data_IF_575179593859
#
_entry.id   IF_575179593859
#
_cell.length_a   1.000
_cell.length_b   1.000
_cell.length_c   1.000
_cell.angle_alpha   90.00
_cell.angle_beta   90.00
_cell.angle_gamma   90.00
#
_symmetry.space_group_name_H-M   'P 1'
#
loop_
_entity.id
_entity.type
_entity.pdbx_description
1 polymer ?
#
# COMPACT_ATOMS: atom_id res chain seq x y z
N UNK A 1 -25.45 -27.45 -5.07
CA UNK A 1 -25.74 -26.24 -5.25
C UNK A 1 -23.34 -25.70 -5.40
N UNK A 2 -22.90 -26.76 -4.30
CA UNK A 2 -21.44 -26.51 -5.20
C UNK A 2 -20.65 -27.34 -6.33
N UNK A 3 -21.78 -28.65 -7.01
CA UNK A 3 -21.95 -29.30 -8.16
C UNK A 3 -21.98 -28.26 -9.20
N UNK A 4 -22.81 -27.31 -8.84
CA UNK A 4 -23.39 -26.18 -10.19
C UNK A 4 -22.29 -25.08 -10.24
N UNK A 5 -21.34 -24.57 -9.29
CA UNK A 5 -20.49 -23.91 -9.37
C UNK A 5 -19.35 -24.64 -10.09
N UNK A 6 -19.08 -25.77 -9.42
CA UNK A 6 -17.82 -26.05 -10.16
C UNK A 6 -17.83 -26.86 -11.75
N UNK A 7 -19.67 -26.99 -11.90
CA UNK A 7 -19.91 -27.41 -13.26
C UNK A 7 -19.86 -25.91 -14.41
N UNK A 8 -19.94 -25.09 -13.53
CA UNK A 8 -19.71 -23.86 -14.23
C UNK A 8 -18.27 -23.44 -14.45
N UNK A 9 -17.53 -23.53 -13.39
CA UNK A 9 -15.88 -23.14 -13.65
C UNK A 9 -15.06 -24.20 -14.61
N UNK A 10 -15.83 -25.75 -14.37
CA UNK A 10 -14.94 -26.60 -15.61
C UNK A 10 -15.46 -26.22 -16.69
N UNK A 11 -16.31 -25.73 -16.96
CA UNK A 11 -17.14 -25.57 -18.33
C UNK A 11 -16.52 -24.56 -19.28
N UNK A 12 -16.16 -23.76 -18.22
CA UNK A 12 -15.58 -22.35 -18.95
C UNK A 12 -14.03 -22.33 -18.95
N UNK A 13 -13.53 -23.65 -18.31
CA UNK A 13 -11.93 -23.84 -18.56
C UNK A 13 -11.99 -24.83 -19.91
N UNK A 14 -12.90 -25.63 -20.00
CA UNK A 14 -12.99 -26.16 -21.37
C UNK A 14 -13.36 -25.87 -22.96
N UNK A 15 -14.10 -24.58 -22.87
CA UNK A 15 -14.28 -23.80 -23.81
C UNK A 15 -13.48 -22.88 -24.33
N UNK A 16 -12.28 -22.79 -22.92
CA UNK A 16 -10.79 -21.80 -23.28
C UNK A 16 -10.11 -23.09 -23.80
N UNK A 17 -9.91 -24.30 -23.38
CA UNK A 17 -9.16 -25.33 -23.96
C UNK A 17 -8.98 -26.28 -25.32
N UNK A 18 -10.56 -26.35 -25.45
CA UNK A 18 -11.54 -26.88 -26.94
C UNK A 18 -12.51 -26.30 -27.04
N UNK A 19 -12.36 -25.31 -27.90
CA UNK A 19 -13.93 -24.53 -28.57
C UNK A 19 -14.83 -25.41 -29.18
N UNK A 20 -13.98 -26.52 -29.71
CA UNK A 20 -15.10 -27.44 -30.92
C UNK A 20 -15.62 -28.39 -30.24
N UNK A 21 -14.71 -28.82 -29.28
CA UNK A 21 -15.01 -30.41 -28.93
C UNK A 21 -15.51 -30.37 -27.00
N UNK A 22 -16.18 -28.81 -26.69
CA UNK A 22 -15.66 -28.92 -24.98
C UNK A 22 -17.00 -29.59 -24.40
N UNK A 23 -17.65 -30.58 -25.09
CA UNK A 23 -19.10 -31.13 -24.16
C UNK A 23 -18.04 -32.49 -24.28
N UNK A 24 -17.69 -33.11 -25.25
CA UNK A 24 -16.77 -34.62 -24.98
C UNK A 24 -15.70 -34.40 -24.31
N UNK A 25 -14.68 -33.57 -23.55
CA UNK A 25 -13.64 -33.11 -23.01
C UNK A 25 -14.54 -33.10 -21.54
N UNK A 26 -15.47 -32.30 -21.34
CA UNK A 26 -16.27 -32.59 -20.11
C UNK A 26 -16.68 -33.78 -19.52
N UNK A 27 -17.48 -34.35 -20.79
CA UNK A 27 -17.58 -35.72 -20.51
C UNK A 27 -16.47 -36.35 -19.87
N UNK A 28 -15.46 -36.90 -20.88
CA UNK A 28 -14.10 -37.62 -20.31
C UNK A 28 -13.17 -37.22 -18.96
N UNK A 29 -13.67 -35.80 -18.65
CA UNK A 29 -12.86 -35.22 -17.50
C UNK A 29 -13.86 -35.83 -15.88
N UNK A 30 -15.22 -35.75 -16.70
CA UNK A 30 -16.04 -36.17 -15.44
C UNK A 30 -16.22 -38.01 -14.97
N UNK A 31 -15.71 -38.26 -16.30
CA UNK A 31 -15.67 -39.57 -16.34
C UNK A 31 -14.63 -39.93 -15.40
N UNK A 32 -12.98 -39.62 -15.84
CA UNK A 32 -12.06 -39.70 -15.16
C UNK A 32 -11.75 -39.56 -13.71
N UNK A 33 -12.10 -37.93 -13.59
CA UNK A 33 -11.81 -37.36 -11.89
C UNK A 33 -12.54 -37.46 -11.26
N UNK A 34 -14.36 -37.96 -11.53
CA UNK A 34 -15.22 -37.95 -10.07
C UNK A 34 -16.43 -39.36 -10.71
N UNK A 35 -15.73 -40.63 -10.67
CA UNK A 35 -16.38 -41.87 -10.94
C UNK A 35 -17.77 -41.69 -10.30
N UNK A 36 -17.53 -41.33 -8.36
CA UNK A 36 -18.26 -41.77 -7.31
C UNK A 36 -18.68 -40.82 -6.41
N UNK A 37 -18.17 -39.82 -6.71
CA UNK A 37 -18.05 -38.68 -5.42
C UNK A 37 -18.91 -38.13 -4.79
N UNK A 38 -20.09 -38.21 -5.42
CA UNK A 38 -21.24 -37.28 -4.06
C UNK A 38 -22.13 -38.12 -3.60
N UNK A 39 -21.46 -39.61 -3.46
CA UNK A 39 -22.53 -40.05 -2.06
C UNK A 39 -22.06 -40.05 -0.75
N UNK A 40 -20.74 -40.33 -0.45
CA UNK A 40 -20.33 -40.56 0.63
C UNK A 40 -19.37 -39.11 1.48
N UNK A 41 -20.26 -38.87 2.87
CA UNK A 41 -20.02 -37.66 3.75
C UNK A 41 -19.12 -38.14 4.65
N UNK A 42 -18.11 -39.13 4.29
CA UNK A 42 -17.34 -39.93 5.03
C UNK A 42 -15.54 -39.77 4.36
N UNK A 43 -15.09 -38.85 4.46
CA UNK A 43 -13.43 -38.94 4.20
C UNK A 43 -13.00 -38.06 4.77
N UNK A 44 -11.65 -38.62 4.98
CA UNK A 44 -10.46 -37.93 6.13
C UNK A 44 -9.94 -36.70 5.51
N UNK A 45 -10.03 -36.16 4.47
CA UNK A 45 -9.54 -35.10 3.90
C UNK A 45 -10.20 -33.97 3.98
N UNK A 46 -11.67 -33.99 3.84
CA UNK A 46 -12.50 -32.69 4.99
C UNK A 46 -12.49 -31.99 6.16
N UNK A 47 -11.98 -33.52 6.94
CA UNK A 47 -11.85 -33.30 8.08
C UNK A 47 -10.76 -32.00 8.37
N UNK A 48 -9.51 -32.17 7.54
CA UNK A 48 -8.63 -31.74 7.51
C UNK A 48 -8.71 -30.04 6.88
N UNK A 49 -9.64 -30.26 5.97
CA UNK A 49 -10.26 -28.75 5.47
C UNK A 49 -10.90 -28.03 6.56
N UNK A 50 -12.03 -28.57 7.22
CA UNK A 50 -12.30 -28.00 8.47
C UNK A 50 -11.85 -27.85 9.62
N UNK A 51 -10.79 -28.44 9.80
CA UNK A 51 -9.44 -28.13 10.75
C UNK A 51 -9.13 -26.47 10.38
N UNK A 52 -8.33 -26.65 9.13
CA UNK A 52 -7.93 -25.38 8.99
C UNK A 52 -8.51 -24.46 9.26
N UNK A 53 -9.86 -24.33 8.23
CA UNK A 53 -10.43 -23.16 8.55
C UNK A 53 -11.01 -22.98 10.18
N UNK A 54 -11.15 -23.74 10.69
CA UNK A 54 -11.55 -23.60 11.87
C UNK A 54 -9.63 -22.33 12.82
N UNK A 55 -8.68 -23.28 12.33
CA UNK A 55 -7.72 -22.32 12.73
C UNK A 55 -7.47 -21.11 12.38
N UNK A 56 -8.49 -20.64 11.07
CA UNK A 56 -8.23 -19.44 10.30
C UNK A 56 -9.29 -18.46 11.24
N UNK A 57 -9.87 -19.00 11.37
CA UNK A 57 -11.30 -18.46 12.16
C UNK A 57 -10.71 -17.89 13.63
N UNK A 58 -9.79 -18.83 14.06
CA UNK A 58 -9.34 -18.14 15.66
C UNK A 58 -8.30 -17.17 15.00
N UNK A 59 -6.97 -17.45 14.41
CA UNK A 59 -5.90 -16.45 14.33
C UNK A 59 -6.72 -15.28 13.83
N UNK A 60 -8.08 -15.06 13.79
CA UNK A 60 -8.74 -14.03 13.08
C UNK A 60 -9.20 -12.95 14.56
N UNK A 61 -9.38 -13.73 15.97
CA UNK A 61 -9.87 -12.73 16.90
C UNK A 61 -8.74 -11.67 17.54
N UNK A 62 -8.95 -10.70 17.08
CA UNK A 62 -8.37 -9.87 17.30
C UNK A 62 -9.92 -9.04 17.87
N UNK A 63 -10.72 -9.47 18.90
CA UNK A 63 -11.89 -8.81 19.16
C UNK A 63 -12.79 -7.22 19.00
N UNK A 64 -11.59 -6.47 18.64
CA UNK A 64 -11.57 -5.01 18.85
C UNK A 64 -11.68 -4.17 17.37
N UNK A 65 -11.57 -5.08 16.09
CA UNK A 65 -12.08 -4.51 14.99
C UNK A 65 -13.12 -4.83 14.49
N UNK A 66 -14.08 -3.76 13.35
CA UNK A 66 -15.40 -4.23 12.58
C UNK A 66 -14.74 -5.07 11.64
N UNK A 67 -13.43 -4.85 11.08
CA UNK A 67 -12.94 -5.61 9.69
C UNK A 67 -12.55 -7.16 9.89
N UNK A 68 -12.32 -7.55 11.12
CA UNK A 68 -12.09 -8.76 11.90
C UNK A 68 -13.65 -9.62 11.96
N UNK A 69 -14.89 -8.99 12.61
CA UNK A 69 -15.61 -9.49 12.08
C UNK A 69 -16.62 -9.73 10.72
N UNK A 70 -15.70 -9.07 9.72
CA UNK A 70 -16.64 -9.19 8.22
C UNK A 70 -15.77 -10.66 7.76
N UNK A 71 -14.42 -10.38 7.96
CA UNK A 71 -13.44 -12.15 7.63
C UNK A 71 -13.61 -12.91 8.40
N UNK A 72 -13.99 -13.05 9.73
CA UNK A 72 -14.91 -14.49 10.25
C UNK A 72 -15.93 -15.07 9.24
N UNK A 73 -17.05 -13.87 9.10
CA UNK A 73 -17.99 -13.86 8.85
C UNK A 73 -17.50 -14.85 7.07
N UNK A 74 -17.00 -14.42 6.51
CA UNK A 74 -16.47 -14.57 5.12
C UNK A 74 -15.84 -16.15 5.57
N UNK A 75 -15.23 -16.31 6.21
CA UNK A 75 -14.33 -17.53 6.62
C UNK A 75 -15.13 -18.94 6.55
N UNK A 76 -16.34 -18.32 7.44
CA UNK A 76 -17.73 -19.51 8.27
C UNK A 76 -18.61 -19.51 6.85
N UNK A 77 -18.36 -18.40 5.85
CA UNK A 77 -19.64 -18.89 4.50
C UNK A 77 -19.56 -19.66 3.47
N UNK A 78 -17.92 -20.01 3.60
CA UNK A 78 -17.23 -21.42 2.71
C UNK A 78 -17.68 -22.33 2.98
N UNK A 79 -17.36 -22.67 4.23
CA UNK A 79 -17.85 -24.19 5.09
C UNK A 79 -19.59 -24.41 5.61
N UNK A 80 -19.99 -23.01 5.47
CA UNK A 80 -21.72 -23.21 6.26
C UNK A 80 -22.80 -23.76 5.30
N UNK A 81 -22.24 -24.13 4.27
CA UNK A 81 -23.62 -24.88 3.18
C UNK A 81 -23.09 -25.80 2.64
N UNK A 82 -21.63 -26.66 3.52
CA UNK A 82 -21.26 -27.65 3.54
C UNK A 82 -21.80 -28.85 4.74
N UNK A 83 -21.31 -27.96 6.01
CA UNK A 83 -21.35 -28.36 7.14
C UNK A 83 -22.74 -28.25 8.12
N UNK A 84 -23.22 -29.02 9.09
CA UNK A 84 -24.31 -28.88 9.57
C UNK A 84 -24.06 -28.23 10.95
N UNK A 85 -24.89 -27.53 11.53
CA UNK A 85 -24.41 -26.24 12.85
C UNK A 85 -23.42 -27.26 14.12
N UNK A 86 -24.37 -28.71 13.86
CA UNK A 86 -23.50 -29.65 15.20
C UNK A 86 -21.85 -29.87 15.31
N UNK A 87 -22.00 -30.46 13.66
CA UNK A 87 -20.47 -30.56 13.23
C UNK A 87 -19.97 -29.70 13.31
N UNK A 88 -20.09 -28.49 12.95
CA UNK A 88 -19.22 -27.05 13.06
C UNK A 88 -18.74 -26.89 14.43
N UNK A 89 -19.61 -27.42 15.27
CA UNK A 89 -19.49 -26.71 16.58
C UNK A 89 -17.83 -27.82 17.67
N UNK A 90 -18.17 -28.75 16.74
CA UNK A 90 -16.66 -29.78 17.27
C UNK A 90 -15.07 -28.97 16.91
N UNK A 91 -15.20 -28.54 15.71
CA UNK A 91 -14.30 -27.48 15.00
C UNK A 91 -14.23 -26.26 15.96
N UNK A 92 -15.01 -25.39 16.00
CA UNK A 92 -15.44 -24.23 16.52
C UNK A 92 -16.19 -23.88 18.00
N UNK A 93 -15.63 -24.63 19.08
CA UNK A 93 -16.88 -24.47 20.29
C UNK A 93 -17.10 -23.02 21.00
N UNK A 94 -18.55 -22.88 21.42
CA UNK A 94 -18.74 -21.52 21.42
C UNK A 94 -19.58 -20.86 19.91
N UNK A 95 -19.72 -21.66 18.92
CA UNK A 95 -20.14 -20.91 17.81
C UNK A 95 -21.95 -20.31 18.03
N UNK A 96 -22.09 -19.49 18.37
CA UNK A 96 -23.40 -18.62 18.03
C UNK A 96 -24.02 -19.29 17.07
N UNK A 97 -25.25 -19.98 17.41
CA UNK A 97 -26.45 -20.27 15.86
C UNK A 97 -26.46 -19.28 15.19
N UNK A 98 -26.82 -18.17 15.64
CA UNK A 98 -26.70 -16.86 15.01
C UNK A 98 -25.86 -16.63 14.05
N UNK A 99 -24.31 -16.90 14.50
CA UNK A 99 -22.89 -16.51 13.77
C UNK A 99 -23.21 -17.72 12.46
N UNK A 100 -23.34 -19.05 12.73
CA UNK A 100 -24.05 -19.69 11.55
C UNK A 100 -25.01 -19.49 10.86
N UNK A 101 -25.94 -18.98 11.32
CA UNK A 101 -27.25 -18.52 10.21
C UNK A 101 -26.75 -17.72 9.44
N UNK A 102 -26.15 -16.39 10.01
CA UNK A 102 -25.50 -14.97 9.76
C UNK A 102 -24.50 -15.46 8.01
N UNK A 103 -23.95 -17.06 8.59
CA UNK A 103 -22.54 -16.84 7.24
C UNK A 103 -23.21 -17.85 6.17
N UNK A 104 -24.23 -18.93 6.57
CA UNK A 104 -25.49 -19.38 5.97
C UNK A 104 -26.10 -18.52 4.66
N UNK A 105 -26.36 -17.11 5.15
CA UNK A 105 -27.11 -16.21 4.47
C UNK A 105 -26.43 -15.84 3.66
N UNK A 106 -24.91 -15.26 4.01
CA UNK A 106 -23.97 -14.72 3.01
C UNK A 106 -23.72 -16.00 2.02
N UNK A 107 -23.47 -17.10 2.13
CA UNK A 107 -22.85 -18.45 1.73
C UNK A 107 -24.12 -18.53 0.84
N UNK A 108 -25.16 -17.85 0.27
CA UNK A 108 -26.50 -17.75 -0.21
C UNK A 108 -26.28 -16.52 -1.12
N UNK A 109 -26.18 -15.63 -0.63
CA UNK A 109 -25.64 -14.50 -1.54
C UNK A 109 -24.46 -14.46 -2.44
N UNK A 110 -24.79 -14.95 -3.84
CA UNK A 110 -23.97 -14.97 -5.00
C UNK A 110 -22.78 -13.99 -5.05
N UNK A 111 -22.17 -12.57 -4.07
CA UNK A 111 -22.06 -11.93 -3.82
C UNK A 111 -20.04 -12.26 -3.80
N UNK A 112 -19.60 -11.88 -5.01
CA UNK A 112 -17.71 -12.22 -4.43
C UNK A 112 -17.12 -11.33 -3.25
N UNK A 113 -16.56 -12.40 -3.03
CA UNK A 113 -15.94 -11.56 -1.49
C UNK A 113 -14.24 -10.35 -2.11
N UNK A 114 -15.05 -9.13 -2.34
CA UNK A 114 -13.87 -8.25 -2.37
C UNK A 114 -13.51 -7.84 -1.27
N UNK A 115 -12.02 -8.53 -1.23
CA UNK A 115 -11.20 -8.51 0.12
C UNK A 115 -11.36 -6.18 0.39
N UNK A 116 -11.63 -6.44 1.51
CA UNK A 116 -11.81 -5.04 1.84
C UNK A 116 -10.50 -4.24 1.30
N UNK A 117 -11.17 -3.36 -0.07
CA UNK A 117 -10.18 -2.40 -0.12
C UNK A 117 -8.94 -1.75 1.15
N UNK A 118 -7.47 -1.99 0.73
CA UNK A 118 -6.55 -1.64 1.67
C UNK A 118 -6.38 -0.13 1.60
N UNK A 119 -7.20 0.63 2.42
CA UNK A 119 -7.88 2.30 2.75
C UNK A 119 -6.46 3.15 2.79
N UNK A 120 -5.74 2.68 1.91
CA UNK A 120 -4.51 3.65 1.65
C UNK A 120 -4.75 5.05 2.06
N UNK A 121 -4.91 5.36 3.17
CA UNK A 121 -5.18 6.60 3.23
C UNK A 121 -3.56 7.27 2.59
N UNK A 122 -3.83 7.60 1.66
CA UNK A 122 -3.05 9.35 1.30
C UNK A 122 -2.95 9.93 1.91
N UNK A 123 -2.30 10.63 2.63
CA UNK A 123 -2.07 12.02 3.65
C UNK A 123 -1.78 13.23 2.75
N UNK A 124 -1.52 12.73 1.70
CA UNK A 124 -1.15 13.94 0.79
C UNK A 124 -1.36 13.40 -0.98
N UNK A 125 -1.84 14.68 -1.36
CA UNK A 125 -1.68 14.93 -2.69
C UNK A 125 0.38 14.77 -3.42
N UNK A 126 -0.03 13.85 -4.47
CA UNK A 126 1.81 13.44 -5.07
C UNK A 126 1.84 15.17 -5.92
N UNK A 127 0.76 15.07 -6.50
CA UNK A 127 1.15 16.44 -7.63
C UNK A 127 0.96 17.81 -6.73
N UNK A 128 1.11 17.76 -5.47
CA UNK A 128 1.16 19.41 -4.53
C UNK A 128 3.01 19.15 -3.96
N UNK A 129 3.55 17.84 -3.45
CA UNK A 129 4.82 17.51 -3.14
C UNK A 129 5.42 18.01 -4.10
N UNK A 130 5.60 17.28 -5.80
CA UNK A 130 5.95 17.23 -6.23
C UNK A 130 6.16 18.97 -7.16
N UNK A 131 5.46 19.73 -7.54
CA UNK A 131 5.43 21.30 -7.34
C UNK A 131 6.36 21.79 -6.57
N UNK A 132 6.32 21.29 -5.23
CA UNK A 132 7.20 22.06 -4.08
C UNK A 132 8.50 21.53 -4.19
N UNK A 133 8.62 19.97 -4.77
CA UNK A 133 10.06 19.69 -4.93
C UNK A 133 10.44 20.30 -6.11
N UNK A 134 10.13 20.50 -7.16
CA UNK A 134 10.53 21.14 -8.12
C UNK A 134 10.96 22.68 -8.18
N UNK A 135 10.26 23.40 -7.38
CA UNK A 135 10.65 24.75 -6.62
C UNK A 135 11.48 24.45 -6.31
N UNK A 136 12.07 23.71 -4.85
CA UNK A 136 12.74 23.75 -4.26
C UNK A 136 14.47 23.25 -4.38
N UNK A 137 14.75 22.36 -5.80
CA UNK A 137 15.28 22.36 -6.59
C UNK A 137 15.61 23.33 -7.74
N UNK A 138 14.94 24.52 -7.77
CA UNK A 138 14.92 25.23 -8.91
C UNK A 138 15.97 26.10 -8.33
N UNK A 139 17.26 26.48 -10.02
CA UNK A 139 18.70 27.61 -8.97
C UNK A 139 17.85 28.49 -8.58
N UNK A 140 16.86 29.03 -8.49
CA UNK A 140 16.34 29.60 -7.92
C UNK A 140 17.00 29.49 -5.98
N UNK A 141 16.31 28.43 -6.03
CA UNK A 141 16.14 28.09 -4.50
C UNK A 141 17.54 27.70 -4.12
N UNK A 142 18.25 26.96 -4.79
CA UNK A 142 19.08 25.58 -4.68
C UNK A 142 20.34 25.35 -5.62
N UNK A 143 21.36 25.21 -5.42
CA UNK A 143 22.62 25.37 -6.46
C UNK A 143 23.75 24.05 -6.02
N UNK A 144 23.94 23.15 -6.92
CA UNK A 144 24.43 22.71 -6.98
C UNK A 144 26.24 23.02 -7.08
N UNK A 145 27.23 22.17 -5.82
CA UNK A 145 28.05 22.55 -5.56
C UNK A 145 29.06 22.04 -6.51
N UNK A 146 30.44 22.31 -7.49
CA UNK A 146 30.81 21.90 -8.01
C UNK A 146 31.63 20.78 -7.14
N UNK A 147 32.20 20.45 -6.34
CA UNK A 147 32.97 19.66 -5.68
C UNK A 147 31.98 19.10 -4.12
N UNK A 148 31.97 18.03 -4.21
CA UNK A 148 31.38 17.01 -3.37
C UNK A 148 30.63 16.15 -4.07
N UNK A 149 30.04 15.15 -3.53
CA UNK A 149 28.90 14.09 -4.40
C UNK A 149 28.37 12.79 -2.86
N UNK A 150 27.49 13.06 -3.36
CA UNK A 150 26.14 11.85 -2.09
C UNK A 150 25.89 10.25 -3.50
N UNK A 151 26.51 9.35 -2.94
CA UNK A 151 25.66 8.13 -3.54
C UNK A 151 24.83 8.32 -2.72
N UNK A 152 23.93 7.49 -3.45
CA UNK A 152 22.19 7.37 -2.89
C UNK A 152 21.89 5.79 -3.29
N UNK A 153 22.04 4.99 -2.48
CA UNK A 153 21.12 3.76 -3.55
C UNK A 153 19.39 4.00 -3.55
N UNK A 154 19.67 3.36 -4.65
CA UNK A 154 17.80 2.86 -5.35
C UNK A 154 17.31 1.87 -4.37
N UNK A 155 15.95 1.73 -4.94
CA UNK A 155 15.14 0.67 -4.25
C UNK A 155 15.79 -0.83 -4.52
N UNK A 156 15.66 -0.83 -5.97
CA UNK A 156 16.86 -1.73 -7.30
C UNK A 156 18.19 -1.92 -7.04
N UNK A 157 18.61 -1.14 -5.74
CA UNK A 157 20.05 -1.63 -5.52
C UNK A 157 21.21 -0.84 -5.94
N UNK A 158 20.32 -0.18 -7.20
CA UNK A 158 21.84 0.46 -7.50
C UNK A 158 22.59 2.09 -7.46
N UNK A 159 23.42 2.34 -7.27
CA UNK A 159 23.55 3.44 -6.77
C UNK A 159 24.11 4.47 -7.99
N UNK A 160 23.10 5.95 -6.88
CA UNK A 160 23.42 7.07 -8.16
C UNK A 160 24.23 8.05 -7.48
N UNK A 161 25.12 9.03 -7.91
CA UNK A 161 25.78 9.74 -7.47
C UNK A 161 25.05 11.05 -7.77
N UNK A 162 24.83 12.22 -7.09
CA UNK A 162 24.67 13.01 -6.98
C UNK A 162 25.09 14.05 -6.14
N UNK A 163 25.09 15.16 -7.35
CA UNK A 163 26.38 16.48 -6.46
C UNK A 163 25.47 17.00 -5.13
N UNK A 164 26.57 17.56 -4.14
CA UNK A 164 25.98 18.37 -2.85
C UNK A 164 25.00 19.27 -3.72
N UNK A 165 24.08 19.69 -3.00
CA UNK A 165 23.41 20.73 -2.71
C UNK A 165 23.01 21.89 -1.85
N UNK A 166 23.69 22.93 -2.04
CA UNK A 166 23.39 24.54 -1.12
C UNK A 166 22.06 25.17 -1.37
N UNK A 167 21.41 25.24 -0.33
CA UNK A 167 19.82 26.65 -0.12
C UNK A 167 20.37 27.92 -0.23
N UNK A 168 20.13 28.55 -1.05
CA UNK A 168 20.37 30.34 -0.82
C UNK A 168 19.61 31.01 0.38
N UNK A 169 18.08 30.36 0.46
CA UNK A 169 17.81 31.45 1.56
C UNK A 169 17.09 29.70 2.76
N UNK A 170 16.86 30.40 3.62
CA UNK A 170 16.26 30.00 5.10
C UNK A 170 15.07 29.40 4.73
N UNK A 171 14.60 28.49 5.72
CA UNK A 171 13.44 27.92 5.30
C UNK A 171 11.93 28.63 5.20
N UNK A 172 12.17 29.50 6.02
CA UNK A 172 10.57 30.45 6.18
C UNK A 172 10.40 31.24 4.98
N UNK A 173 11.66 31.79 4.23
CA UNK A 173 12.22 32.43 3.23
C UNK A 173 11.39 31.52 1.61
N UNK A 174 12.32 30.71 1.86
CA UNK A 174 11.82 29.81 0.86
C UNK A 174 10.14 29.42 0.75
N UNK A 175 9.50 29.02 2.03
CA UNK A 175 7.86 28.96 1.94
C UNK A 175 7.37 30.55 1.56
N UNK A 176 7.70 31.24 1.35
CA UNK A 176 7.43 33.03 1.58
C UNK A 176 7.73 32.80 -0.34
N UNK A 177 8.55 32.32 -0.50
CA UNK A 177 8.77 32.97 -2.09
C UNK A 177 7.90 31.57 -3.06
N UNK A 178 7.85 30.52 -2.45
CA UNK A 178 6.93 29.75 -3.14
C UNK A 178 5.29 29.74 -3.07
N UNK A 179 5.03 30.57 -1.97
CA UNK A 179 3.93 31.20 -1.95
C UNK A 179 3.47 31.86 -3.06
N UNK A 180 4.16 33.04 -3.03
CA UNK A 180 4.24 34.10 -4.24
C UNK A 180 4.40 33.78 -5.37
N UNK A 181 5.47 32.53 -5.68
CA UNK A 181 5.35 31.90 -6.96
C UNK A 181 3.80 31.25 -7.28
N UNK A 182 3.66 30.61 -7.00
CA UNK A 182 1.94 29.72 -6.49
C UNK A 182 0.88 31.08 -6.86
N UNK A 183 1.00 32.23 -6.48
CA UNK A 183 0.14 33.28 -6.58
C UNK A 183 -0.19 33.92 -8.75
N UNK A 184 1.73 33.82 -8.74
CA UNK A 184 1.85 34.46 -10.05
C UNK A 184 1.96 33.46 -10.91
N UNK A 185 1.86 32.11 -10.85
CA UNK A 185 0.96 31.01 -12.03
C UNK A 185 -0.23 31.17 -11.71
N UNK A 186 -1.00 31.17 -10.43
CA UNK A 186 -2.11 30.83 -10.75
C UNK A 186 -2.76 29.67 -10.10
N UNK A 187 -1.71 29.18 -9.77
CA UNK A 187 -1.96 27.99 -8.80
C UNK A 187 -2.04 27.48 -7.27
N UNK A 188 -2.20 28.27 -6.97
CA UNK A 188 -2.86 28.43 -5.64
C UNK A 188 -4.15 27.26 -4.79
N UNK A 189 -3.80 26.30 -5.35
CA UNK A 189 -5.03 25.28 -5.31
C UNK A 189 -4.01 23.92 -5.18
N UNK A 190 -2.78 24.16 -6.18
CA UNK A 190 -2.03 22.86 -5.47
C UNK A 190 -0.85 23.20 -4.56
N UNK A 191 -0.67 24.37 -4.20
CA UNK A 191 -0.31 24.81 -2.46
C UNK A 191 -0.09 23.67 -1.18
N UNK A 192 0.97 23.53 -0.92
CA UNK A 192 1.17 22.73 0.46
C UNK A 192 0.82 23.40 1.23
N UNK A 193 0.47 22.97 2.63
CA UNK A 193 0.42 23.72 3.84
C UNK A 193 1.83 24.30 4.63
N UNK A 194 2.09 25.11 5.30
CA UNK A 194 3.35 25.39 5.79
C UNK A 194 4.24 24.16 6.89
N UNK A 195 3.10 23.49 7.45
CA UNK A 195 3.76 22.42 8.01
C UNK A 195 4.27 21.35 7.56
N UNK A 196 3.72 21.09 6.63
CA UNK A 196 4.25 19.92 5.30
C UNK A 196 5.76 20.53 4.61
N UNK A 197 5.30 21.85 3.65
CA UNK A 197 6.68 22.52 3.27
C UNK A 197 7.60 22.49 4.48
N UNK A 198 7.85 22.92 5.86
CA UNK A 198 8.70 22.82 6.83
C UNK A 198 9.13 21.65 7.26
N UNK A 199 8.36 20.08 7.02
CA UNK A 199 8.82 18.94 7.20
C UNK A 199 9.59 18.72 5.76
N UNK A 200 9.10 18.82 4.77
CA UNK A 200 10.06 18.56 3.46
C UNK A 200 11.67 19.38 3.67
N UNK A 201 11.26 20.68 4.07
CA UNK A 201 12.63 21.39 3.48
C UNK A 201 13.61 20.57 4.99
N UNK A 202 12.87 20.54 6.24
CA UNK A 202 14.01 19.63 7.48
C UNK A 202 14.33 18.32 7.02
N UNK A 203 13.74 17.34 5.94
CA UNK A 203 14.02 16.60 5.32
C UNK A 203 15.20 16.59 4.59
N UNK A 204 15.07 17.32 3.75
CA UNK A 204 15.88 17.68 2.61
C UNK A 204 16.85 18.13 3.39
N UNK A 205 17.61 18.33 3.79
CA UNK A 205 18.96 19.15 4.60
C UNK A 205 19.72 19.90 3.64
N UNK A 206 19.85 20.90 2.95
CA UNK A 206 21.25 21.69 2.50
C UNK A 206 22.39 20.67 3.12
N UNK A 207 23.77 20.99 2.51
CA UNK A 207 25.00 21.75 2.91
C UNK A 207 24.93 22.62 3.36
N UNK A 208 25.20 23.08 4.49
CA UNK A 208 25.32 23.83 5.40
C UNK A 208 26.90 24.46 4.72
N UNK A 209 26.66 25.48 4.07
CA UNK A 209 28.52 26.10 4.08
C UNK A 209 28.78 27.60 5.57
N UNK A 210 29.76 26.46 6.41
CA UNK A 210 30.44 27.54 7.26
C UNK A 210 31.21 28.67 6.33
N UNK A 211 30.59 30.16 6.59
CA UNK A 211 31.74 31.22 6.02
C UNK A 211 33.19 30.82 6.40
N UNK A 212 33.91 30.55 5.64
CA UNK A 212 35.38 30.48 5.28
C UNK A 212 36.08 31.58 5.53
N UNK A 213 35.32 33.42 6.01
CA UNK A 213 35.56 34.51 6.45
C UNK A 213 35.11 34.85 7.64
N UNK A 214 36.29 34.68 8.60
CA UNK A 214 35.20 35.35 9.88
C UNK A 214 35.19 36.69 9.93
N UNK A 215 34.17 37.48 10.79
CA UNK A 215 34.02 38.97 10.58
C UNK A 215 35.18 39.02 11.09
N UNK A 216 36.34 39.05 11.90
CA UNK A 216 37.70 39.13 12.36
C UNK A 216 38.43 39.75 11.22
N UNK A 217 38.06 38.93 9.65
CA UNK A 217 38.91 39.50 8.79
C UNK A 217 38.57 40.95 7.83
N UNK A 218 37.53 41.14 8.07
CA UNK A 218 36.48 42.27 7.44
C UNK A 218 37.25 43.46 8.69
N UNK A 219 37.36 43.10 10.04
CA UNK A 219 38.11 43.36 10.61
C UNK A 219 39.40 44.18 10.59
N UNK A 220 40.71 42.91 10.64
CA UNK A 220 41.64 43.13 10.18
C UNK A 220 42.08 44.02 8.77
N UNK A 221 41.46 43.20 7.79
CA UNK A 221 41.49 43.92 6.14
C UNK A 221 41.33 45.33 6.24
N UNK A 222 40.02 45.83 7.51
CA UNK A 222 39.35 47.51 7.46
C UNK A 222 40.65 47.63 8.07
N UNK A 223 41.34 47.31 8.79
CA UNK A 223 42.71 47.77 9.69
C UNK A 223 44.33 47.79 9.06
N UNK A 224 44.05 47.29 7.89
CA UNK A 224 45.53 46.86 7.13
C UNK A 224 45.32 48.29 5.97
N UNK A 225 43.75 48.25 5.76
CA UNK A 225 43.51 49.59 4.48
C UNK A 225 43.81 51.07 4.92
N UNK A 226 43.55 51.40 6.72
CA UNK A 226 44.10 51.92 7.20
C UNK A 226 44.99 52.67 7.65
N UNK A 227 46.10 51.35 7.73
CA UNK A 227 47.55 51.63 7.70
C UNK A 227 48.52 52.19 6.85
N UNK A 228 47.90 51.82 5.02
CA UNK A 228 47.98 52.04 3.93
C UNK A 228 48.16 53.62 3.71
N UNK A 229 47.30 54.14 4.28
CA UNK A 229 46.85 55.68 4.10
C UNK A 229 47.94 56.53 4.36
N UNK A 230 48.67 56.52 5.29
CA UNK A 230 49.69 57.46 6.40
C UNK A 230 51.31 57.59 4.96
#
# INVERSE_FOLDING_TARGET
RKVWAMKRIVKVMASLIAPNDEEELMRLYLQSAFPNYWRDNSDPTMDKIFEEVANQYEKTDDRRTRKDRRTRKVILSSIANVIGPTKLQTYIPGLSSRKYHNAKLRARSSVPFEAPDRIIRERYRPERVNFFVSFITSPIVSTGLPYGERKVKTSDGSSLSIPNTIRLHQHAEIIRMYRKHMEQIGETSKLLSKSVAYAILKKCSPTRRHPLTCVDYYMADGADAFEDID
#
